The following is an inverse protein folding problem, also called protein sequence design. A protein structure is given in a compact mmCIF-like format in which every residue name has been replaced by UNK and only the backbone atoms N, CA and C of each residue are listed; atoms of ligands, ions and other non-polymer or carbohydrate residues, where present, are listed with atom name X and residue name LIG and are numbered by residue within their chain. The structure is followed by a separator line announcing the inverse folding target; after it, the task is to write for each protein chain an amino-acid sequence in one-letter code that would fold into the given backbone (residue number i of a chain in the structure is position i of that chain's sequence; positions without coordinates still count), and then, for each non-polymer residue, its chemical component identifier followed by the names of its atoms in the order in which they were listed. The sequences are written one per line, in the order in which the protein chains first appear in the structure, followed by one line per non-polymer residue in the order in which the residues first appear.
data_IF_445417585629
#
_entry.id   IF_445417585629
#
_cell.length_a   1.000
_cell.length_b   1.000
_cell.length_c   1.000
_cell.angle_alpha   90.00
_cell.angle_beta   90.00
_cell.angle_gamma   90.00
#
_symmetry.space_group_name_H-M   'P 1'
#
loop_
_entity.id
_entity.type
_entity.pdbx_description
1 polymer ?
#
# COMPACT_ATOMS: atom_id res chain seq x y z
N UNK A 1 71.13 -8.17 -45.19
CA UNK A 1 72.59 -8.01 -45.95
C UNK A 1 73.02 -7.46 -44.99
N UNK A 2 74.29 -7.64 -43.60
CA UNK A 2 74.96 -7.04 -43.35
C UNK A 2 74.50 -6.34 -42.32
N UNK A 3 74.87 -5.93 -41.10
CA UNK A 3 76.43 -6.71 -40.45
C UNK A 3 76.55 -5.41 -39.38
N UNK A 4 76.74 -5.70 -38.02
CA UNK A 4 77.78 -5.57 -37.14
C UNK A 4 77.78 -3.58 -36.64
N UNK A 5 78.22 -3.64 -35.30
CA UNK A 5 79.14 -4.01 -34.56
C UNK A 5 78.89 -3.15 -32.73
N UNK A 6 79.31 -4.44 -31.78
CA UNK A 6 80.12 -3.73 -30.92
C UNK A 6 79.88 -2.22 -29.97
N UNK A 7 80.07 -2.11 -28.76
CA UNK A 7 80.52 -1.92 -27.80
C UNK A 7 80.01 -1.63 -26.20
N UNK A 8 81.04 -2.68 -25.75
CA UNK A 8 80.80 -2.68 -24.59
C UNK A 8 81.03 -1.35 -23.34
N UNK A 9 80.49 -0.98 -22.25
CA UNK A 9 81.17 -0.61 -20.97
C UNK A 9 80.32 -0.23 -19.67
N UNK A 10 80.92 -1.69 -18.93
CA UNK A 10 80.57 -1.54 -17.30
C UNK A 10 79.51 -1.14 -16.57
N UNK A 11 79.45 -1.90 -16.28
CA UNK A 11 78.65 -2.26 -14.92
C UNK A 11 79.42 -1.63 -13.15
N UNK A 12 78.89 -0.76 -12.94
CA UNK A 12 78.81 -1.18 -11.47
C UNK A 12 77.46 -0.84 -10.62
N UNK A 13 77.28 -1.98 -9.33
CA UNK A 13 76.47 -2.00 -8.67
C UNK A 13 76.23 -1.09 -7.83
N UNK A 14 74.95 -0.12 -7.88
CA UNK A 14 74.32 0.18 -6.90
C UNK A 14 73.83 -0.35 -6.09
N UNK A 15 74.03 -0.91 -4.66
CA UNK A 15 73.47 -1.18 -3.22
C UNK A 15 72.24 -0.43 -2.94
N UNK A 16 71.18 -0.82 -3.49
CA UNK A 16 69.93 0.03 -2.88
C UNK A 16 68.92 -0.86 -1.80
N UNK A 17 69.34 -0.15 -0.68
CA UNK A 17 69.34 -0.75 0.47
C UNK A 17 66.90 -0.49 0.45
N UNK A 18 66.34 -1.96 0.53
CA UNK A 18 65.13 -2.05 0.89
C UNK A 18 64.53 -2.06 2.08
N UNK A 19 64.17 -0.65 2.69
CA UNK A 19 63.74 -0.65 4.29
C UNK A 19 61.80 -1.48 3.70
N UNK A 20 61.77 -2.50 4.21
CA UNK A 20 60.22 -3.10 4.12
C UNK A 20 59.65 -2.01 5.44
N UNK A 21 59.04 -1.75 5.47
CA UNK A 21 57.97 -0.97 6.41
C UNK A 21 56.85 -2.03 6.59
N UNK A 22 56.56 -2.94 7.35
CA UNK A 22 55.31 -3.75 7.93
C UNK A 22 54.66 -2.50 8.29
N UNK A 23 53.66 -2.24 7.65
CA UNK A 23 52.23 -1.81 8.03
C UNK A 23 51.35 -2.80 8.58
N UNK A 24 51.68 -2.66 9.76
CA UNK A 24 50.62 -4.06 10.64
C UNK A 24 49.31 -3.31 10.56
N UNK A 25 48.49 -3.40 9.81
CA UNK A 25 46.89 -3.82 9.47
C UNK A 25 46.59 -4.47 10.70
N UNK A 26 46.04 -3.57 11.90
CA UNK A 26 45.45 -4.22 13.10
C UNK A 26 44.09 -3.92 12.22
N UNK A 27 43.38 -5.57 11.72
CA UNK A 27 42.22 -6.24 12.01
C UNK A 27 41.56 -5.44 13.54
N UNK A 28 41.16 -4.66 13.16
CA UNK A 28 40.05 -4.65 14.74
C UNK A 28 39.09 -5.95 14.87
N UNK A 29 39.29 -7.00 15.11
CA UNK A 29 38.05 -7.83 14.99
C UNK A 29 37.06 -7.28 16.30
N UNK A 30 35.93 -7.05 15.04
CA UNK A 30 34.80 -6.56 15.99
C UNK A 30 34.49 -7.78 16.62
N UNK A 31 34.12 -7.27 18.59
CA UNK A 31 34.15 -8.40 19.06
C UNK A 31 32.62 -9.06 18.32
N UNK A 32 32.06 -10.17 18.62
CA UNK A 32 30.46 -10.45 18.08
C UNK A 32 29.72 -9.27 18.83
N UNK A 33 28.84 -8.64 19.11
CA UNK A 33 27.77 -8.38 19.47
C UNK A 33 26.49 -9.71 20.03
N UNK A 34 26.37 -9.50 21.79
CA UNK A 34 25.73 -10.34 22.35
C UNK A 34 24.47 -10.58 21.59
N UNK A 35 24.32 -11.73 21.13
CA UNK A 35 22.41 -11.98 20.55
C UNK A 35 21.53 -11.04 21.30
N UNK A 36 21.07 -9.97 20.51
CA UNK A 36 19.95 -9.87 20.91
C UNK A 36 19.20 -10.55 21.63
N UNK A 37 18.36 -10.97 22.90
CA UNK A 37 17.19 -10.93 23.72
C UNK A 37 16.08 -10.41 23.40
N UNK A 38 15.07 -11.14 23.26
CA UNK A 38 13.43 -10.62 23.60
C UNK A 38 13.26 -10.16 24.85
N UNK A 39 12.24 -9.44 24.37
CA UNK A 39 11.62 -8.15 25.66
C UNK A 39 10.40 -9.52 25.99
N UNK A 40 11.07 -10.15 27.24
CA UNK A 40 10.14 -11.52 27.53
C UNK A 40 8.80 -11.18 27.80
N UNK A 41 8.65 -10.41 28.16
CA UNK A 41 6.57 -10.23 28.94
C UNK A 41 6.17 -9.56 27.59
N UNK A 42 7.20 -9.15 26.89
CA UNK A 42 6.01 -9.27 25.20
C UNK A 42 6.15 -10.55 24.51
N UNK A 43 7.09 -11.39 24.63
CA UNK A 43 7.17 -12.39 23.87
C UNK A 43 6.02 -13.45 24.20
N UNK A 44 6.38 -13.51 25.84
CA UNK A 44 5.43 -14.38 25.93
C UNK A 44 3.80 -13.88 25.92
N UNK A 45 3.58 -13.06 26.15
CA UNK A 45 2.10 -12.71 26.08
C UNK A 45 1.66 -12.45 24.22
N UNK A 46 2.33 -12.17 23.28
CA UNK A 46 2.35 -12.56 22.03
C UNK A 46 1.98 -13.79 21.56
N UNK A 47 2.63 -14.95 22.13
CA UNK A 47 2.57 -16.41 22.28
C UNK A 47 1.08 -16.72 22.63
N UNK A 48 1.18 -16.06 23.88
CA UNK A 48 -0.47 -16.36 25.11
C UNK A 48 -1.74 -15.93 23.51
N UNK A 49 -1.68 -14.19 22.98
CA UNK A 49 -2.36 -14.34 22.11
C UNK A 49 -2.42 -14.66 20.99
N UNK A 50 -2.00 -15.84 20.26
CA UNK A 50 -1.75 -16.46 19.04
C UNK A 50 -3.60 -16.97 18.45
N UNK A 51 -4.11 -17.95 19.76
CA UNK A 51 -4.84 -18.04 19.70
C UNK A 51 -6.05 -17.87 19.71
N UNK A 52 -6.50 -16.53 20.69
CA UNK A 52 -7.49 -15.63 20.64
C UNK A 52 -7.37 -14.94 19.10
N UNK A 53 -6.36 -14.20 19.09
CA UNK A 53 -6.51 -13.56 17.81
C UNK A 53 -7.09 -14.29 16.18
N UNK A 54 -6.13 -15.84 16.20
CA UNK A 54 -7.23 -16.58 15.26
C UNK A 54 -8.91 -16.86 15.45
N UNK A 55 -9.36 -16.84 17.03
CA UNK A 55 -10.83 -16.60 17.36
C UNK A 55 -11.57 -15.28 16.68
N UNK A 56 -10.71 -14.50 16.84
CA UNK A 56 -10.62 -13.06 16.38
C UNK A 56 -11.23 -12.92 15.18
N UNK A 57 -10.18 -13.57 14.46
CA UNK A 57 -9.88 -13.04 13.11
C UNK A 57 -11.56 -14.58 12.37
N UNK A 58 -11.59 -15.35 12.75
CA UNK A 58 -12.47 -16.56 12.60
C UNK A 58 -13.70 -15.85 12.91
N UNK A 59 -14.08 -15.34 13.74
CA UNK A 59 -15.27 -14.18 14.04
C UNK A 59 -15.62 -13.44 12.85
N UNK A 60 -14.48 -12.59 12.79
CA UNK A 60 -14.41 -11.23 11.54
C UNK A 60 -14.51 -11.95 10.24
N UNK A 61 -14.16 -12.94 9.74
CA UNK A 61 -14.21 -13.29 8.67
C UNK A 61 -15.87 -14.20 8.38
N UNK A 62 -16.41 -14.41 9.52
CA UNK A 62 -18.36 -15.10 9.70
C UNK A 62 -18.97 -13.83 9.37
N UNK A 63 -18.53 -12.97 8.93
CA UNK A 63 -19.12 -11.59 8.87
C UNK A 63 -18.77 -11.10 7.21
N UNK A 64 -19.84 -11.11 6.14
CA UNK A 64 -19.92 -10.79 4.78
C UNK A 64 -19.33 -9.39 4.98
N UNK A 65 -19.01 -8.72 4.49
CA UNK A 65 -18.41 -7.29 4.08
C UNK A 65 -17.68 -6.53 2.79
N UNK A 66 -18.80 -6.98 1.69
CA UNK A 66 -17.83 -6.51 0.98
C UNK A 66 -18.52 -4.65 0.65
N UNK A 67 -17.40 -3.96 -0.07
CA UNK A 67 -17.72 -2.74 -0.13
C UNK A 67 -18.91 -1.78 0.02
N UNK A 68 -20.19 -2.67 -1.48
CA UNK A 68 -20.79 -2.01 -1.28
C UNK A 68 -22.47 -2.93 -0.33
N UNK A 69 -21.92 -4.06 0.34
CA UNK A 69 -22.77 -4.51 1.59
C UNK A 69 -22.50 -3.57 2.77
N UNK A 70 -23.53 -2.33 2.93
CA UNK A 70 -23.82 -2.07 4.23
C UNK A 70 -24.41 -2.30 4.83
N UNK A 71 -25.09 -3.14 5.09
CA UNK A 71 -25.61 -4.62 6.25
C UNK A 71 -24.27 -5.30 6.49
N UNK A 72 -23.56 -5.89 5.94
CA UNK A 72 -22.38 -6.39 6.20
C UNK A 72 -21.29 -5.55 7.45
N UNK A 73 -21.37 -4.33 6.53
CA UNK A 73 -19.79 -3.50 6.97
C UNK A 73 -20.31 -2.75 8.12
N UNK A 74 -21.99 -2.86 8.50
CA UNK A 74 -22.46 -1.95 9.53
C UNK A 74 -22.22 -3.49 11.14
N UNK A 75 -22.64 -4.54 10.41
CA UNK A 75 -22.28 -5.28 11.27
C UNK A 75 -20.70 -5.79 11.64
N UNK A 76 -19.83 -5.66 10.79
CA UNK A 76 -18.50 -6.08 11.48
C UNK A 76 -17.78 -4.52 11.86
N UNK A 77 -18.02 -3.87 11.94
CA UNK A 77 -18.04 -1.93 12.31
C UNK A 77 -18.65 -2.16 13.79
N UNK A 78 -19.78 -2.70 14.14
CA UNK A 78 -20.00 -2.78 15.81
C UNK A 78 -19.29 -3.76 16.24
N UNK A 79 -19.19 -4.58 15.56
CA UNK A 79 -17.75 -6.03 16.47
C UNK A 79 -16.57 -5.21 16.65
N UNK A 80 -16.19 -5.03 15.86
CA UNK A 80 -14.37 -4.28 16.09
C UNK A 80 -14.33 -2.96 17.49
N UNK A 81 -15.89 -2.47 16.92
CA UNK A 81 -15.94 -1.00 17.58
C UNK A 81 -16.06 -1.80 19.38
N UNK A 82 -17.08 -2.93 19.60
CA UNK A 82 -17.25 -3.58 20.62
C UNK A 82 -15.65 -3.78 21.04
N UNK A 83 -15.07 -4.34 20.65
CA UNK A 83 -13.92 -5.42 20.56
C UNK A 83 -12.50 -4.45 21.47
N UNK A 84 -12.11 -2.87 20.53
CA UNK A 84 -11.91 -1.70 20.77
C UNK A 84 -11.98 -0.89 21.91
N UNK A 85 -13.96 -1.16 22.61
CA UNK A 85 -14.02 -0.53 23.69
C UNK A 85 -14.01 -1.40 25.11
N UNK A 86 -14.25 -2.66 24.63
CA UNK A 86 -13.48 -3.72 25.83
C UNK A 86 -12.05 -3.30 26.19
N UNK A 87 -11.29 -3.03 25.32
CA UNK A 87 -9.90 -2.32 25.65
C UNK A 87 -9.63 -1.25 26.35
N UNK A 88 -10.60 -0.40 26.43
CA UNK A 88 -10.19 0.84 26.79
C UNK A 88 -10.44 2.08 26.02
N UNK A 89 -10.68 1.73 24.50
CA UNK A 89 -10.89 2.90 23.99
C UNK A 89 -11.97 3.90 23.61
N UNK A 90 -11.68 5.27 23.79
CA UNK A 90 -13.13 5.97 23.28
C UNK A 90 -12.92 5.57 21.48
N UNK A 91 -14.23 4.80 21.21
CA UNK A 91 -14.80 4.90 20.04
C UNK A 91 -16.13 5.56 19.37
N UNK A 92 -15.89 5.68 18.10
CA UNK A 92 -17.18 6.29 17.56
C UNK A 92 -17.32 5.63 15.96
N UNK A 93 -18.25 5.31 15.87
CA UNK A 93 -18.49 4.76 14.48
C UNK A 93 -18.77 6.06 13.50
N UNK A 94 -18.14 6.80 12.22
CA UNK A 94 -18.25 8.00 11.48
C UNK A 94 -18.77 7.36 10.32
N UNK A 95 -19.96 7.80 10.32
CA UNK A 95 -20.77 8.28 8.97
C UNK A 95 -19.69 8.80 7.68
N UNK A 96 -19.47 8.36 6.65
CA UNK A 96 -18.70 9.68 5.86
C UNK A 96 -19.47 10.54 5.52
N UNK A 97 -19.40 11.89 5.25
CA UNK A 97 -20.48 13.21 4.98
C UNK A 97 -19.26 13.69 3.81
N UNK A 98 -18.32 13.34 3.59
CA UNK A 98 -17.78 14.60 2.78
C UNK A 98 -17.02 13.20 1.81
N UNK A 99 -17.87 12.94 1.03
CA UNK A 99 -17.06 11.89 -0.26
C UNK A 99 -17.17 12.20 -1.23
N UNK A 100 -15.70 11.56 -1.49
CA UNK A 100 -14.70 12.35 -2.93
C UNK A 100 -15.84 10.91 -4.03
N UNK A 101 -15.74 11.39 -4.88
CA UNK A 101 -16.80 10.90 -6.04
C UNK A 101 -15.64 11.04 -7.10
N UNK A 102 -15.46 9.58 -7.34
CA UNK A 102 -15.12 8.99 -8.71
C UNK A 102 -16.08 8.62 -9.38
N UNK A 103 -16.10 7.78 -10.66
CA UNK A 103 -16.97 7.55 -11.92
C UNK A 103 -17.71 6.27 -11.04
N UNK A 104 -16.81 5.60 -10.36
CA UNK A 104 -17.98 4.31 -9.87
C UNK A 104 -18.21 4.09 -8.74
N UNK A 105 -17.92 5.29 -7.92
CA UNK A 105 -18.34 5.48 -6.32
C UNK A 105 -19.90 5.22 -6.11
N UNK A 106 -20.42 4.50 -5.12
CA UNK A 106 -21.30 4.14 -4.90
C UNK A 106 -22.17 5.34 -4.07
N UNK A 107 -23.58 5.59 -4.19
CA UNK A 107 -24.27 6.36 -3.63
C UNK A 107 -23.59 6.49 -1.85
N UNK A 108 -24.02 5.34 -1.56
CA UNK A 108 -23.79 5.78 -0.01
C UNK A 108 -21.87 4.38 0.03
N UNK A 109 -21.43 4.72 0.95
CA UNK A 109 -19.93 3.62 1.57
C UNK A 109 -19.74 3.52 3.10
N UNK A 110 -19.28 2.84 3.28
CA UNK A 110 -19.41 2.03 4.44
C UNK A 110 -18.97 3.22 5.48
N UNK A 111 -19.06 2.72 6.74
CA UNK A 111 -18.61 3.48 8.21
C UNK A 111 -17.14 2.91 8.27
N UNK A 112 -16.69 4.01 9.24
CA UNK A 112 -15.45 3.91 9.45
C UNK A 112 -15.41 3.84 11.52
N UNK A 113 -14.65 2.85 11.50
CA UNK A 113 -14.42 2.95 12.93
C UNK A 113 -13.20 3.28 13.72
N UNK A 114 -13.40 4.25 14.08
CA UNK A 114 -12.38 5.97 14.68
C UNK A 114 -12.17 5.02 16.30
N UNK A 115 -11.15 4.90 16.84
CA UNK A 115 -11.12 4.74 18.41
C UNK A 115 -9.90 5.53 18.77
N UNK A 116 -9.86 5.65 20.11
CA UNK A 116 -8.56 6.67 20.69
C UNK A 116 -8.28 6.29 22.14
N UNK A 117 -6.54 5.48 22.12
CA UNK A 117 -6.59 5.25 23.65
C UNK A 117 -5.60 6.71 24.31
N UNK A 118 -6.38 6.69 25.44
CA UNK A 118 -5.50 7.99 26.59
C UNK A 118 -4.14 7.65 26.97
N UNK A 119 -2.90 7.97 26.25
CA UNK A 119 -1.91 7.46 27.20
C UNK A 119 -1.43 8.69 28.10
N UNK A 120 -0.41 8.69 28.45
CA UNK A 120 0.28 9.77 29.53
C UNK A 120 1.52 10.27 29.05
N UNK A 121 2.21 9.83 27.97
CA UNK A 121 3.20 10.62 26.97
C UNK A 121 3.02 11.63 26.00
N UNK A 122 3.76 11.57 25.06
CA UNK A 122 3.75 12.78 24.28
C UNK A 122 3.32 12.08 22.81
N UNK A 123 3.87 10.95 22.46
CA UNK A 123 3.95 10.66 20.77
C UNK A 123 2.21 9.87 20.46
N UNK A 124 1.96 10.80 19.43
CA UNK A 124 0.73 10.61 18.58
C UNK A 124 0.96 9.24 17.67
N UNK A 125 0.72 8.10 18.13
CA UNK A 125 0.28 6.63 16.65
C UNK A 125 -0.76 6.49 16.36
N UNK A 126 -0.59 6.40 15.35
CA UNK A 126 -1.95 5.99 14.64
C UNK A 126 -2.09 4.36 14.08
N UNK A 127 -2.77 3.79 13.81
CA UNK A 127 -2.86 2.28 13.15
C UNK A 127 -4.23 2.60 12.25
N UNK A 128 -3.65 1.99 11.13
CA UNK A 128 -4.56 2.11 10.18
C UNK A 128 -5.24 0.47 9.41
N UNK A 129 -5.85 0.15 9.07
CA UNK A 129 -6.68 -1.05 8.65
C UNK A 129 -8.20 -1.05 7.68
N UNK A 130 -8.63 -1.72 7.13
CA UNK A 130 -10.07 -1.83 6.66
C UNK A 130 -10.66 -3.16 6.82
N UNK A 131 -11.65 -3.25 6.78
CA UNK A 131 -12.91 -4.45 6.91
C UNK A 131 -14.00 -4.70 5.78
N UNK A 132 -13.79 -3.70 4.97
CA UNK A 132 -14.43 -4.12 3.35
C UNK A 132 -13.95 -4.86 2.94
N UNK A 133 -14.03 -5.79 1.58
CA UNK A 133 -13.58 -6.90 0.81
C UNK A 133 -13.99 -6.96 -0.70
N UNK A 134 -13.59 -7.41 -1.54
CA UNK A 134 -13.91 -7.18 -2.83
C UNK A 134 -15.40 -8.51 -3.05
N UNK A 135 -15.14 -9.15 -2.19
CA UNK A 135 -16.18 -10.27 -2.59
C UNK A 135 -17.61 -9.88 -2.10
N UNK A 136 -18.47 -10.80 -2.95
CA UNK A 136 -19.69 -10.12 -2.84
C UNK A 136 -20.74 -11.39 -1.89
N UNK A 137 -21.67 -10.54 -1.21
CA UNK A 137 -22.53 -11.32 -0.45
C UNK A 137 -23.33 -12.59 -0.97
N UNK A 138 -23.08 -13.80 0.16
CA UNK A 138 -23.22 -15.24 -0.12
C UNK A 138 -21.93 -16.05 -0.37
N UNK A 139 -20.87 -15.15 -1.03
CA UNK A 139 -19.61 -16.30 -0.93
C UNK A 139 -19.08 -16.72 -0.19
N UNK A 140 -19.35 -16.66 1.50
CA UNK A 140 -19.12 -17.03 2.34
C UNK A 140 -19.43 -18.61 2.71
N UNK A 141 -20.38 -18.84 1.94
CA UNK A 141 -20.73 -20.05 1.97
C UNK A 141 -20.56 -21.32 1.49
N UNK A 142 -19.71 -21.14 0.29
CA UNK A 142 -18.74 -21.67 -0.51
C UNK A 142 -16.92 -21.48 0.17
N UNK A 143 -16.91 -20.62 0.95
CA UNK A 143 -15.31 -20.10 1.32
C UNK A 143 -15.17 -19.99 2.89
N UNK A 144 -16.02 -21.36 3.97
CA UNK A 144 -16.10 -20.81 4.94
C UNK A 144 -14.80 -20.72 5.53
N UNK A 145 -14.50 -20.44 6.68
CA UNK A 145 -13.09 -20.17 7.62
C UNK A 145 -12.54 -21.81 7.93
N UNK A 146 -11.57 -21.48 7.71
CA UNK A 146 -10.92 -23.29 7.68
C UNK A 146 -9.37 -23.02 7.77
N UNK A 147 -9.04 -23.91 8.79
CA UNK A 147 -7.45 -24.22 9.28
C UNK A 147 -7.14 -25.42 8.36
N UNK A 148 -5.83 -25.36 7.59
CA UNK A 148 -4.97 -26.28 7.37
C UNK A 148 -3.57 -26.28 7.40
N UNK A 149 -3.05 -26.84 8.23
CA UNK A 149 -1.83 -26.94 8.99
C UNK A 149 -1.37 -26.06 9.50
N UNK A 150 -0.28 -24.92 8.75
CA UNK A 150 0.35 -23.46 8.88
C UNK A 150 -0.80 -22.47 8.82
N UNK A 151 -1.77 -22.85 8.06
CA UNK A 151 -2.99 -21.54 6.93
C UNK A 151 -4.32 -21.74 7.28
N UNK A 152 -4.43 -20.09 7.91
CA UNK A 152 -6.14 -19.84 8.08
C UNK A 152 -6.49 -19.47 6.73
N UNK A 153 -8.07 -19.87 6.38
CA UNK A 153 -8.26 -19.27 4.91
C UNK A 153 -9.57 -18.92 5.33
N UNK A 154 -9.96 -17.91 4.57
CA UNK A 154 -11.22 -17.35 4.30
C UNK A 154 -11.51 -16.09 3.29
N UNK A 155 -12.45 -15.61 3.22
CA UNK A 155 -12.58 -14.47 2.39
C UNK A 155 -12.30 -13.30 3.10
N UNK A 156 -11.52 -12.28 2.45
CA UNK A 156 -11.14 -11.40 3.16
C UNK A 156 -10.07 -11.30 4.35
N UNK A 157 -9.22 -12.55 4.73
CA UNK A 157 -8.75 -13.01 5.52
C UNK A 157 -7.36 -12.32 5.73
N UNK A 158 -7.03 -12.22 4.61
CA UNK A 158 -5.55 -11.92 4.01
C UNK A 158 -5.66 -10.33 3.80
N UNK A 159 -6.56 -9.76 3.29
CA UNK A 159 -6.82 -8.12 3.07
C UNK A 159 -8.49 -8.29 3.19
N UNK A 160 -8.28 -6.91 4.40
CA UNK A 160 -7.52 -7.12 5.77
C UNK A 160 -8.26 -7.61 6.87
N UNK A 161 -8.85 -8.31 7.18
CA UNK A 161 -9.69 -8.74 8.22
C UNK A 161 -8.50 -8.92 9.44
N UNK A 162 -7.34 -9.80 9.08
CA UNK A 162 -6.38 -9.87 9.65
C UNK A 162 -5.38 -9.04 10.13
N UNK A 163 -5.33 -8.13 9.15
CA UNK A 163 -4.66 -6.61 10.10
C UNK A 163 -5.61 -5.70 11.18
N UNK A 164 -7.10 -5.91 10.99
CA UNK A 164 -7.76 -5.57 12.16
C UNK A 164 -8.01 -6.24 13.52
N UNK A 165 -7.74 -7.65 13.07
CA UNK A 165 -7.54 -8.86 14.23
C UNK A 165 -6.23 -8.33 15.08
N UNK A 166 -5.24 -8.10 14.51
CA UNK A 166 -3.77 -7.85 14.88
C UNK A 166 -3.68 -6.36 15.73
N UNK A 167 -4.31 -5.57 14.73
CA UNK A 167 -4.57 -4.48 15.55
C UNK A 167 -5.31 -4.55 17.20
N UNK A 168 -7.08 -5.33 16.58
CA UNK A 168 -7.21 -5.43 18.59
C UNK A 168 -6.95 -6.15 19.34
N UNK A 169 -5.48 -7.10 18.87
CA UNK A 169 -4.77 -8.04 20.03
C UNK A 169 -3.58 -7.36 20.10
N UNK A 170 -2.74 -6.18 19.53
CA UNK A 170 -1.99 -5.54 20.05
C UNK A 170 -2.19 -4.10 20.93
N UNK A 171 -3.70 -3.43 20.77
CA UNK A 171 -3.70 -2.34 21.93
C UNK A 171 -4.45 -3.24 23.04
N UNK A 172 -5.12 -4.87 23.17
CA UNK A 172 -5.16 -5.77 24.02
C UNK A 172 -3.53 -5.97 24.75
N UNK A 173 -2.51 -6.42 23.96
CA UNK A 173 -1.96 -6.55 24.95
C UNK A 173 -0.75 -5.46 25.31
N UNK A 174 -1.03 -4.14 24.78
CA UNK A 174 -0.57 -2.87 25.41
C UNK A 174 -1.25 -2.89 27.11
N UNK A 175 -2.22 -3.11 26.76
CA UNK A 175 -3.26 -3.08 27.98
C UNK A 175 -3.15 -3.92 29.12
N UNK A 176 -2.90 -5.03 28.60
CA UNK A 176 -1.96 -6.04 29.85
C UNK A 176 -0.89 -5.90 30.10
N UNK A 177 -0.05 -5.07 29.73
CA UNK A 177 1.28 -4.73 29.82
C UNK A 177 1.15 -3.77 31.07
N UNK A 178 0.03 -2.47 30.81
CA UNK A 178 -0.04 -1.50 31.80
C UNK A 178 0.61 -0.60 30.74
N UNK A 179 1.28 -0.52 29.60
CA UNK A 179 2.14 0.29 28.76
C UNK A 179 0.63 1.69 28.27
N UNK A 180 1.07 2.67 29.11
CA UNK A 180 0.42 4.06 28.80
C UNK A 180 1.42 5.46 28.53
N UNK A 181 2.64 4.85 27.96
CA UNK A 181 3.53 6.07 27.95
C UNK A 181 3.61 6.58 26.26
N UNK A 182 2.61 6.35 25.46
CA UNK A 182 2.24 7.08 24.51
C UNK A 182 1.46 8.22 24.79
N UNK A 183 0.93 9.11 24.25
CA UNK A 183 0.38 10.30 24.22
C UNK A 183 -1.11 10.29 24.07
N UNK A 184 -1.87 9.73 22.19
CA UNK A 184 -2.25 8.94 21.80
C UNK A 184 -1.81 8.13 21.15
N UNK A 185 -2.88 6.76 21.33
CA UNK A 185 -3.16 5.63 20.15
C UNK A 185 -4.45 5.58 19.30
N UNK A 186 -3.93 6.13 18.21
CA UNK A 186 -4.90 6.08 17.25
C UNK A 186 -5.84 4.87 16.43
N UNK A 187 -6.58 4.53 15.97
CA UNK A 187 -7.01 3.24 15.47
C UNK A 187 -8.31 3.64 14.54
N UNK A 188 -8.00 3.61 13.07
CA UNK A 188 -8.99 3.69 11.85
C UNK A 188 -9.19 2.49 11.23
N UNK A 189 -10.29 2.17 11.19
CA UNK A 189 -10.75 1.27 10.35
C UNK A 189 -12.16 1.31 9.52
N UNK A 190 -11.40 1.74 8.01
CA UNK A 190 -12.50 1.76 6.85
C UNK A 190 -13.30 0.89 6.38
N UNK A 191 -14.51 1.21 6.13
CA UNK A 191 -15.41 0.09 4.81
C UNK A 191 -15.52 0.42 3.73
N UNK A 192 -14.33 1.20 2.80
CA UNK A 192 -14.65 1.53 1.94
C UNK A 192 -12.85 1.62 0.79
N UNK A 193 -11.92 0.56 1.31
CA UNK A 193 -10.54 0.61 1.03
C UNK A 193 -10.59 0.24 -0.13
N UNK A 194 -11.34 -0.99 -0.57
CA UNK A 194 -11.38 -1.79 -1.85
C UNK A 194 -12.24 -1.24 -2.81
N UNK A 195 -12.62 0.61 -2.48
CA UNK A 195 -13.22 1.21 -3.99
C UNK A 195 -12.74 2.74 -3.90
N UNK A 196 -11.27 2.50 -2.94
CA UNK A 196 -10.70 3.52 -3.13
C UNK A 196 -10.59 4.74 -2.44
N UNK A 197 -11.10 4.23 -1.30
CA UNK A 197 -11.30 5.38 0.35
C UNK A 197 -12.55 6.53 -0.18
N UNK A 198 -13.08 6.56 -0.83
CA UNK A 198 -14.16 8.14 -1.44
C UNK A 198 -14.37 8.55 -0.16
N UNK A 199 -15.05 7.57 0.91
CA UNK A 199 -15.73 8.52 2.19
C UNK A 199 -14.37 8.75 3.47
N UNK A 200 -13.31 7.88 3.28
CA UNK A 200 -12.26 7.84 4.25
C UNK A 200 -10.84 8.78 4.54
N UNK A 201 -10.91 9.03 3.03
CA UNK A 201 -9.26 9.68 2.30
C UNK A 201 -9.05 10.68 3.75
N UNK A 202 -10.45 11.75 3.13
CA UNK A 202 -9.97 12.92 4.01
C UNK A 202 -9.91 12.67 5.59
N UNK A 203 -10.67 11.83 6.04
CA UNK A 203 -10.11 11.31 7.40
C UNK A 203 -9.15 11.00 7.67
N UNK A 204 -8.44 9.78 6.96
CA UNK A 204 -7.57 9.51 7.15
C UNK A 204 -6.30 10.48 6.98
N UNK A 205 -6.26 11.16 5.95
CA UNK A 205 -5.00 12.46 5.58
C UNK A 205 -5.16 13.45 6.80
N UNK A 206 -6.08 13.85 7.44
CA UNK A 206 -6.78 14.64 8.18
C UNK A 206 -5.96 14.35 9.67
N UNK A 207 -6.19 12.69 10.21
CA UNK A 207 -5.71 12.57 11.17
C UNK A 207 -4.15 12.29 11.16
N UNK A 208 -4.21 11.67 10.24
CA UNK A 208 -2.65 11.39 9.95
C UNK A 208 -1.43 12.28 10.02
N UNK A 209 -2.24 13.54 9.90
CA UNK A 209 -1.03 14.99 9.67
C UNK A 209 -0.53 15.38 10.96
N UNK A 210 -1.19 14.89 11.90
CA UNK A 210 -0.80 15.05 13.66
C UNK A 210 0.17 13.69 13.66
N UNK A 211 0.37 12.83 13.60
CA UNK A 211 0.67 12.01 14.08
C UNK A 211 2.22 11.46 13.73
N UNK A 212 3.51 11.29 15.02
CA UNK A 212 4.63 10.98 15.08
C UNK A 212 4.97 9.36 14.06
N UNK A 213 4.15 8.72 14.35
CA UNK A 213 4.19 7.65 12.87
C UNK A 213 2.78 7.22 12.84
N UNK A 214 2.66 6.59 11.43
CA UNK A 214 1.58 5.80 11.38
C UNK A 214 2.37 4.17 10.66
N UNK A 215 0.94 3.44 11.15
CA UNK A 215 1.14 1.82 10.89
C UNK A 215 -0.17 1.31 10.41
N UNK A 216 0.52 1.35 8.87
CA UNK A 216 -0.98 0.14 7.93
C UNK A 216 -0.81 -1.53 8.55
N UNK A 217 -2.09 -1.95 8.64
CA UNK A 217 -1.67 -3.39 9.34
C UNK A 217 -2.30 -4.21 8.06
N UNK A 218 -1.70 -3.79 6.58
CA UNK A 218 -2.19 -4.37 5.04
C UNK A 218 -1.10 -5.36 5.26
N UNK A 219 -1.63 -6.71 4.70
CA UNK A 219 -0.59 -7.66 4.99
C UNK A 219 0.77 -8.15 4.83
N UNK A 220 1.44 -8.09 5.02
CA UNK A 220 3.08 -8.55 4.59
C UNK A 220 3.48 -9.42 3.56
N UNK A 221 1.96 -9.61 2.92
CA UNK A 221 2.78 -10.67 1.58
C UNK A 221 3.43 -11.86 1.60
N UNK A 222 3.75 -12.41 0.70
CA UNK A 222 4.34 -13.59 0.85
C UNK A 222 5.91 -13.43 1.92
N UNK A 223 6.68 -12.50 1.63
CA UNK A 223 7.76 -12.12 2.57
C UNK A 223 7.39 -11.78 4.17
N UNK A 224 6.38 -11.63 4.37
CA UNK A 224 6.35 -10.44 5.36
C UNK A 224 6.80 -9.30 5.30
N UNK A 225 7.35 -8.62 3.98
CA UNK A 225 8.02 -7.38 4.16
C UNK A 225 7.39 -5.83 4.40
N UNK A 226 8.27 -4.76 5.38
CA UNK A 226 7.37 -3.61 5.83
C UNK A 226 7.73 -3.36 4.32
N UNK A 227 6.77 -2.08 4.07
CA UNK A 227 6.80 -1.48 2.73
C UNK A 227 6.50 -0.01 3.10
N UNK A 228 7.37 0.42 2.73
CA UNK A 228 8.16 2.10 2.81
C UNK A 228 7.11 2.83 1.35
N UNK A 229 7.34 2.41 0.65
CA UNK A 229 6.42 2.80 -0.93
C UNK A 229 5.29 2.08 -1.66
N UNK A 230 4.09 2.57 -1.94
CA UNK A 230 3.04 2.03 -2.76
C UNK A 230 3.09 2.58 -4.74
N UNK A 231 2.00 2.21 -5.29
CA UNK A 231 1.97 2.89 -7.00
C UNK A 231 0.72 3.91 -6.35
N UNK A 232 0.63 5.11 -6.79
CA UNK A 232 -0.04 5.56 -7.17
C UNK A 232 -1.20 5.07 -8.02
N UNK A 233 -2.32 5.39 -7.88
CA UNK A 233 -3.64 4.72 -9.08
C UNK A 233 -4.34 5.53 -9.64
N UNK A 234 -4.53 5.78 -10.56
CA UNK A 234 -4.92 6.91 -11.27
C UNK A 234 -6.04 6.12 -12.52
N UNK A 235 -7.08 6.70 -12.98
CA UNK A 235 -7.70 6.13 -14.03
C UNK A 235 -7.90 7.56 -15.07
N UNK A 236 -7.91 6.99 -16.31
CA UNK A 236 -8.29 8.48 -17.50
C UNK A 236 -9.39 7.74 -17.92
N UNK A 237 -10.48 8.53 -18.28
CA UNK A 237 -11.86 8.46 -19.45
C UNK A 237 -11.55 9.32 -20.28
N UNK A 238 -11.42 9.17 -21.89
CA UNK A 238 -11.82 9.53 -23.10
C UNK A 238 -12.83 9.41 -23.23
N UNK A 239 -13.83 10.73 -23.65
CA UNK A 239 -14.89 10.62 -24.46
C UNK A 239 -14.76 11.20 -25.97
N UNK A 240 -15.42 10.70 -27.03
CA UNK A 240 -15.27 11.42 -28.43
C UNK A 240 -16.38 11.62 -28.48
N UNK A 241 -17.21 12.93 -28.77
CA UNK A 241 -18.56 12.95 -29.75
C UNK A 241 -18.40 13.65 -31.33
N UNK A 242 -19.18 12.99 -31.85
CA UNK A 242 -19.13 12.57 -33.55
C UNK A 242 -20.07 13.43 -34.23
N UNK A 243 -20.79 12.82 -35.28
CA UNK A 243 -21.77 13.14 -35.95
C UNK A 243 -22.11 11.66 -36.89
N UNK A 244 -23.27 11.50 -36.62
CA UNK A 244 -23.99 9.77 -37.36
C UNK A 244 -24.00 10.25 -38.98
N UNK A 245 -24.00 9.32 -39.74
CA UNK A 245 -24.16 9.08 -41.06
C UNK A 245 -24.53 7.93 -41.65
N UNK A 246 -25.05 8.05 -42.85
CA UNK A 246 -24.85 6.42 -43.53
C UNK A 246 -23.53 5.87 -44.19
N UNK A 247 -22.48 5.35 -43.60
CA UNK A 247 -21.35 4.97 -43.76
C UNK A 247 -21.24 4.76 -45.19
N UNK A 248 -22.06 4.09 -46.57
CA UNK A 248 -22.11 3.86 -47.61
C UNK A 248 -22.58 4.84 -48.85
N UNK A 249 -24.19 5.51 -48.03
CA UNK A 249 -24.56 6.52 -48.78
C UNK A 249 -24.31 8.50 -49.03
N UNK A 250 -23.70 7.88 -47.64
CA UNK A 250 -23.22 10.17 -47.07
C UNK A 250 -22.64 9.62 -46.13
N UNK A 251 -20.97 9.37 -46.27
CA UNK A 251 -20.16 9.39 -44.93
C UNK A 251 -19.60 10.73 -44.93
N UNK A 252 -19.05 11.45 -45.87
CA UNK A 252 -18.89 12.93 -46.02
C UNK A 252 -19.78 13.86 -44.59
N UNK A 253 -21.14 13.29 -44.69
CA UNK A 253 -22.03 14.19 -43.44
C UNK A 253 -21.58 13.94 -42.19
N UNK A 254 -20.92 12.68 -41.94
CA UNK A 254 -20.30 11.80 -40.83
C UNK A 254 -19.39 12.42 -39.81
N UNK A 255 -19.01 12.80 -39.16
CA UNK A 255 -17.72 12.62 -38.31
C UNK A 255 -17.42 11.48 -37.57
N UNK A 256 -16.53 10.54 -37.77
CA UNK A 256 -16.10 9.47 -37.23
C UNK A 256 -15.24 9.79 -35.80
N UNK A 257 -16.67 9.60 -34.85
CA UNK A 257 -15.81 9.37 -33.44
C UNK A 257 -14.80 7.81 -33.16
N UNK A 258 -14.79 7.05 -34.04
CA UNK A 258 -13.73 5.75 -33.73
C UNK A 258 -12.75 6.36 -34.34
N UNK A 259 -12.46 7.03 -35.54
CA UNK A 259 -11.03 7.30 -36.30
C UNK A 259 -10.84 8.39 -35.06
N UNK A 260 -11.52 9.40 -34.66
CA UNK A 260 -10.85 10.50 -33.09
C UNK A 260 -10.17 9.49 -32.52
N UNK A 261 -11.27 8.87 -31.80
CA UNK A 261 -10.43 8.25 -30.84
C UNK A 261 -9.59 7.15 -30.97
N UNK A 262 -9.24 7.05 -32.28
CA UNK A 262 -8.18 6.06 -32.65
C UNK A 262 -6.91 6.58 -32.43
N UNK A 263 -6.76 8.02 -32.96
CA UNK A 263 -5.58 9.04 -33.49
C UNK A 263 -5.46 9.51 -31.75
N UNK A 264 -6.62 10.15 -31.05
CA UNK A 264 -6.02 10.45 -29.64
C UNK A 264 -5.36 9.16 -28.78
N UNK A 265 -5.61 8.28 -28.99
CA UNK A 265 -5.07 6.89 -27.97
C UNK A 265 -3.49 6.88 -28.25
N UNK A 266 -3.68 6.56 -30.31
CA UNK A 266 -2.37 6.18 -30.13
C UNK A 266 -1.10 8.01 -30.46
N UNK A 267 -1.62 9.05 -30.36
CA UNK A 267 -0.95 10.20 -29.51
C UNK A 267 -0.66 9.98 -28.13
N UNK A 268 -1.84 9.78 -27.28
CA UNK A 268 -1.54 9.20 -25.75
C UNK A 268 -0.74 8.08 -25.42
N UNK A 269 -0.55 7.34 -26.24
CA UNK A 269 0.72 6.44 -25.73
C UNK A 269 1.68 6.37 -25.21
N UNK A 270 2.57 7.76 -26.08
CA UNK A 270 3.79 8.10 -25.48
C UNK A 270 4.38 8.90 -24.29
N UNK A 271 2.89 9.07 -23.38
CA UNK A 271 2.30 9.13 -21.66
C UNK A 271 3.12 8.19 -21.07
N UNK A 272 2.86 7.22 -21.47
CA UNK A 272 3.48 5.93 -20.43
C UNK A 272 5.15 6.40 -20.96
N UNK A 273 5.40 6.33 -19.47
CA UNK A 273 6.79 6.04 -19.57
C UNK A 273 7.66 4.90 -18.24
N UNK A 274 7.31 3.86 -18.60
CA UNK A 274 7.72 2.72 -16.98
C UNK A 274 8.61 3.32 -16.24
N UNK A 275 9.84 3.31 -17.27
CA UNK A 275 11.35 3.44 -16.75
C UNK A 275 11.26 4.50 -16.20
N UNK A 276 10.81 5.34 -16.00
CA UNK A 276 10.18 7.00 -14.95
C UNK A 276 9.28 6.11 -13.75
N UNK A 277 8.80 5.31 -13.94
CA UNK A 277 7.66 4.59 -12.66
C UNK A 277 6.14 5.00 -13.08
N UNK A 278 6.16 5.79 -14.14
CA UNK A 278 4.52 6.25 -14.76
C UNK A 278 4.26 5.32 -15.68
N UNK A 279 2.83 4.32 -15.52
CA UNK A 279 2.50 4.06 -16.53
C UNK A 279 0.99 3.91 -17.13
N UNK A 280 0.68 4.41 -17.82
CA UNK A 280 -0.82 4.73 -18.69
C UNK A 280 -0.98 3.56 -19.87
N UNK A 281 -2.15 2.98 -19.59
CA UNK A 281 -2.25 2.19 -20.18
C UNK A 281 -3.95 2.27 -20.54
N UNK A 282 -4.28 2.41 -21.87
CA UNK A 282 -5.72 2.30 -22.41
C UNK A 282 -5.99 0.73 -22.76
N UNK A 283 -7.18 0.19 -21.68
CA UNK A 283 -7.75 -1.05 -21.60
C UNK A 283 -9.15 -1.28 -21.96
N UNK A 284 -9.45 -0.56 -22.19
CA UNK A 284 -11.45 -0.67 -22.48
C UNK A 284 -11.78 0.74 -23.75
N UNK A 285 -12.73 -0.11 -24.21
CA UNK A 285 -12.39 1.30 -25.47
C UNK A 285 -13.76 0.58 -26.10
N UNK A 286 -14.87 1.80 -26.69
CA UNK A 286 -16.61 0.98 -27.20
C UNK A 286 -16.58 2.43 -28.31
N UNK A 287 -16.95 2.10 -29.40
CA UNK A 287 -17.46 3.13 -30.35
C UNK A 287 -18.24 2.30 -31.40
N UNK A 288 -19.67 2.73 -31.52
CA UNK A 288 -20.43 2.35 -32.60
C UNK A 288 -21.77 1.54 -32.23
N UNK A 289 -22.55 1.12 -32.86
CA UNK A 289 -23.28 -0.05 -32.91
C UNK A 289 -24.00 -0.95 -33.78
N UNK A 290 -23.67 0.11 -35.29
CA UNK A 290 -24.27 -0.88 -36.30
C UNK A 290 -23.00 -0.26 -37.22
N UNK A 291 -22.68 -1.58 -38.19
CA UNK A 291 -21.77 -1.18 -39.30
C UNK A 291 -21.69 -0.61 -40.57
N UNK A 292 -23.12 -0.20 -40.69
CA UNK A 292 -23.87 0.82 -41.76
C UNK A 292 -23.66 2.43 -41.53
N UNK A 293 -23.33 2.54 -40.15
CA UNK A 293 -23.40 4.18 -39.48
C UNK A 293 -21.70 4.55 -39.15
N UNK A 294 -21.36 5.71 -39.87
CA UNK A 294 -20.49 6.47 -39.30
C UNK A 294 -21.35 6.43 -37.33
N UNK A 295 -19.75 6.12 -36.54
CA UNK A 295 -20.16 6.28 -35.19
C UNK A 295 -20.56 7.60 -34.55
N UNK A 296 -21.47 7.74 -34.03
CA UNK A 296 -21.18 9.16 -33.24
C UNK A 296 -20.62 9.42 -31.82
N UNK A 297 -20.21 7.90 -31.22
CA UNK A 297 -19.98 8.61 -30.19
C UNK A 297 -18.89 7.61 -30.18
N UNK A 298 -17.81 7.61 -28.83
CA UNK A 298 -16.37 6.53 -28.59
C UNK A 298 -16.18 6.71 -27.14
N UNK A 299 -15.61 5.95 -26.74
CA UNK A 299 -15.17 6.01 -25.34
C UNK A 299 -13.91 5.10 -24.84
N UNK A 300 -13.15 5.87 -23.78
CA UNK A 300 -11.99 4.90 -23.70
C UNK A 300 -11.45 5.09 -22.58
N UNK A 301 -11.07 3.71 -21.85
CA UNK A 301 -10.73 4.23 -20.51
C UNK A 301 -9.22 3.49 -19.88
N UNK A 302 -8.81 3.88 -19.00
CA UNK A 302 -7.11 4.39 -19.45
C UNK A 302 -6.49 3.63 -17.53
N UNK A 303 -6.06 2.33 -16.62
CA UNK A 303 -5.48 2.29 -16.12
C UNK A 303 -4.31 2.91 -15.99
N UNK A 304 -3.79 3.69 -14.84
CA UNK A 304 -2.88 4.71 -14.81
C UNK A 304 -1.65 4.38 -13.71
N UNK A 305 -0.87 4.11 -13.17
CA UNK A 305 0.35 4.40 -12.18
C UNK A 305 1.18 5.06 -12.26
N UNK A 306 1.56 5.65 -10.83
CA UNK A 306 2.59 6.42 -10.31
C UNK A 306 3.44 6.34 -9.17
N UNK A 307 4.63 6.65 -9.26
CA UNK A 307 5.61 6.42 -8.32
C UNK A 307 5.71 7.61 -7.29
N UNK A 308 5.09 8.73 -7.59
CA UNK A 308 5.45 10.44 -7.15
C UNK A 308 3.99 11.19 -7.31
N UNK A 309 3.35 11.57 -6.50
CA UNK A 309 2.46 12.22 -6.91
C UNK A 309 2.26 13.48 -7.39
N UNK A 310 3.37 14.21 -7.98
CA UNK A 310 3.64 14.94 -8.98
C UNK A 310 3.61 14.60 -10.36
N UNK A 311 3.92 13.14 -10.37
CA UNK A 311 4.02 12.47 -12.09
C UNK A 311 2.38 12.47 -12.12
N UNK A 312 1.38 12.41 -11.55
CA UNK A 312 -0.09 12.32 -11.66
C UNK A 312 -0.64 14.35 -12.29
N UNK A 313 0.16 14.87 -11.42
CA UNK A 313 -0.44 16.45 -11.91
C UNK A 313 0.34 16.83 -13.26
N UNK A 314 1.24 16.20 -13.47
CA UNK A 314 1.58 15.86 -14.92
C UNK A 314 1.40 15.63 -16.19
N UNK A 315 0.72 14.36 -15.62
CA UNK A 315 0.04 13.33 -16.32
C UNK A 315 -1.18 13.94 -17.14
N UNK A 316 -2.01 14.50 -16.43
CA UNK A 316 -3.60 15.33 -16.38
C UNK A 316 -2.90 16.31 -17.45
N UNK A 317 -1.96 17.39 -16.83
CA UNK A 317 -1.64 18.36 -18.04
C UNK A 317 -1.61 17.90 -19.37
N UNK A 318 -1.25 16.70 -19.48
CA UNK A 318 0.06 16.17 -20.78
C UNK A 318 -1.53 15.65 -21.26
N UNK A 319 -2.57 14.97 -20.92
CA UNK A 319 -3.66 14.22 -21.20
C UNK A 319 -4.66 15.54 -21.85
N UNK A 320 -4.78 16.96 -21.22
CA UNK A 320 -5.45 17.91 -21.43
C UNK A 320 -4.73 18.54 -22.71
N UNK A 321 -3.69 18.56 -22.96
CA UNK A 321 -3.06 19.24 -24.31
C UNK A 321 -3.00 17.88 -25.53
N UNK A 322 -3.07 16.93 -24.97
CA UNK A 322 -2.99 16.16 -26.65
C UNK A 322 -4.39 16.02 -26.81
N UNK A 323 -5.48 16.25 -26.24
CA UNK A 323 -6.89 16.16 -26.58
C UNK A 323 -6.92 17.35 -27.59
N UNK A 324 -6.54 18.50 -27.48
CA UNK A 324 -6.50 19.71 -28.22
C UNK A 324 -5.72 18.81 -29.40
N UNK A 325 -5.07 18.33 -29.79
CA UNK A 325 -4.65 17.81 -31.25
C UNK A 325 -5.60 16.88 -31.67
N UNK A 326 -6.73 17.28 -32.20
CA UNK A 326 -7.62 16.32 -33.04
C UNK A 326 -7.37 16.25 -34.68
N UNK A 327 -7.63 14.64 -34.76
CA UNK A 327 -7.93 14.59 -36.66
C UNK A 327 -8.97 14.93 -37.29
N UNK A 328 -9.72 15.17 -36.45
CA UNK A 328 -11.33 15.12 -36.88
C UNK A 328 -11.41 16.55 -35.86
N UNK A 329 -11.32 18.46 -37.44
CA UNK A 329 -11.82 19.09 -36.37
C UNK A 329 -13.01 19.41 -35.26
N UNK A 330 -14.18 19.38 -36.06
CA UNK A 330 -15.10 18.90 -35.71
C UNK A 330 -16.17 18.14 -34.66
N UNK A 331 -14.95 17.17 -34.44
CA UNK A 331 -14.98 16.11 -33.16
C UNK A 331 -14.93 17.48 -31.85
N UNK A 332 -16.08 16.93 -30.85
CA UNK A 332 -15.69 17.17 -29.70
C UNK A 332 -14.76 16.19 -28.93
N UNK A 333 -13.57 16.73 -28.16
CA UNK A 333 -12.98 15.44 -27.58
C UNK A 333 -12.45 15.96 -26.18
N UNK A 334 -13.00 15.24 -25.07
CA UNK A 334 -13.20 15.37 -23.56
C UNK A 334 -12.17 14.32 -23.14
N UNK A 335 -10.67 14.46 -22.11
CA UNK A 335 -10.52 13.42 -20.99
C UNK A 335 -10.41 13.96 -19.48
N UNK A 336 -10.68 12.87 -19.13
CA UNK A 336 -10.87 13.42 -17.49
C UNK A 336 -10.16 11.88 -17.09
N UNK A 337 -9.07 12.63 -15.85
CA UNK A 337 -8.36 11.83 -14.99
C UNK A 337 -8.55 12.42 -13.83
N UNK A 338 -9.08 10.94 -13.02
CA UNK A 338 -9.26 10.60 -11.87
C UNK A 338 -7.77 9.74 -10.55
N UNK A 339 -7.23 10.97 -9.66
CA UNK A 339 -6.75 10.23 -8.79
C UNK A 339 -7.67 9.36 -7.92
N UNK A 340 -7.22 8.22 -7.76
CA UNK A 340 -7.75 6.93 -7.40
C UNK A 340 -7.52 6.83 -5.77
N UNK A 341 -6.16 6.58 -5.86
CA UNK A 341 -5.06 6.50 -4.93
C UNK A 341 -3.91 7.43 -4.92
N UNK A 342 -3.35 8.13 -4.05
CA UNK A 342 -1.80 8.72 -4.55
C UNK A 342 -0.97 7.93 -4.00
N UNK A 343 0.52 7.59 -4.57
CA UNK A 343 1.75 7.02 -4.39
C UNK A 343 1.75 7.34 -2.53
N UNK A 344 2.61 6.13 -2.14
CA UNK A 344 3.24 6.26 -0.60
C UNK A 344 4.59 6.57 -1.17
N UNK A 345 5.11 7.56 -0.43
CA UNK A 345 6.59 7.66 -0.90
C UNK A 345 7.34 7.82 -0.13
N UNK A 346 8.61 6.70 0.28
CA UNK A 346 9.63 6.58 1.23
C UNK A 346 10.48 7.66 1.74
N UNK A 347 10.09 8.08 2.82
CA UNK A 347 10.74 8.61 3.79
C UNK A 347 11.46 8.68 4.71
N UNK A 348 12.73 8.92 4.59
CA UNK A 348 13.89 8.90 5.70
C UNK A 348 13.66 8.35 7.04
N UNK A 349 12.46 9.16 8.11
CA UNK A 349 11.72 8.83 8.84
C UNK A 349 10.97 7.50 9.00
N UNK A 350 10.28 7.38 7.65
CA UNK A 350 9.99 5.81 7.22
C UNK A 350 10.76 4.44 7.19
N UNK A 351 12.05 5.23 6.77
CA UNK A 351 13.63 4.13 6.77
C UNK A 351 13.86 3.93 7.58
N UNK A 352 14.07 4.97 8.67
CA UNK A 352 14.41 5.09 10.31
C UNK A 352 13.79 3.86 11.12
N UNK A 353 12.36 4.16 11.33
CA UNK A 353 11.17 3.13 11.50
C UNK A 353 11.42 1.74 11.16
N UNK A 354 11.61 1.19 10.15
CA UNK A 354 11.71 0.31 9.70
C UNK A 354 12.95 -0.68 9.93
N UNK A 355 14.17 0.15 10.12
CA UNK A 355 15.20 -0.33 10.28
C UNK A 355 15.34 -0.66 11.98
N UNK A 356 14.37 -0.04 12.49
CA UNK A 356 14.08 -0.46 13.87
C UNK A 356 13.51 -1.46 14.17
N UNK A 357 12.45 -1.96 12.98
CA UNK A 357 12.06 -3.21 13.10
C UNK A 357 12.49 -4.29 12.99
N UNK A 358 13.54 -3.88 11.82
CA UNK A 358 14.67 -5.30 11.69
C UNK A 358 15.17 -5.63 12.85
N UNK A 359 15.50 -4.77 13.87
CA UNK A 359 16.58 -4.91 15.15
C UNK A 359 15.09 -5.59 15.34
N UNK A 360 13.79 -5.31 16.37
CA UNK A 360 12.94 -5.65 16.62
C UNK A 360 13.14 -7.48 16.63
N UNK A 361 12.93 -8.11 15.14
CA UNK A 361 13.16 -9.37 14.52
C UNK A 361 13.92 -9.94 14.78
N UNK A 362 15.31 -9.44 15.09
CA UNK A 362 16.44 -10.00 15.52
C UNK A 362 16.34 -10.10 17.10
N UNK A 363 15.67 -9.52 17.66
CA UNK A 363 15.61 -9.82 18.84
C UNK A 363 14.68 -11.28 19.26
N UNK A 364 13.69 -12.01 18.13
CA UNK A 364 13.16 -13.14 18.34
C UNK A 364 14.13 -13.91 17.38
N UNK A 365 14.82 -13.84 17.06
CA UNK A 365 15.99 -14.55 15.58
C UNK A 365 15.36 -14.80 14.54
N UNK A 366 14.68 -14.05 13.83
CA UNK A 366 13.98 -13.59 13.07
C UNK A 366 14.47 -12.62 11.60
N UNK A 367 14.44 -12.59 10.50
CA UNK A 367 14.60 -11.53 9.37
C UNK A 367 13.13 -10.84 9.19
N UNK A 368 13.35 -9.61 9.23
CA UNK A 368 12.08 -8.72 8.64
C UNK A 368 12.82 -8.08 7.22
N UNK A 369 12.16 -8.31 6.00
CA UNK A 369 12.44 -7.71 4.76
C UNK A 369 11.67 -6.37 5.21
N UNK A 370 12.55 -5.23 3.96
CA UNK A 370 11.87 -3.82 3.90
C UNK A 370 12.16 -3.58 2.49
N UNK A 371 11.10 -3.25 1.87
CA UNK A 371 10.86 -2.70 0.81
C UNK A 371 10.67 -1.43 0.48
N UNK A 372 11.44 -0.84 -0.28
CA UNK A 372 11.70 1.04 -0.22
C UNK A 372 10.70 1.61 -2.05
N UNK A 373 10.55 0.34 -2.87
CA UNK A 373 10.44 0.36 -4.18
C UNK A 373 8.26 0.13 -3.88
N UNK A 374 8.12 0.65 -4.69
CA UNK A 374 6.12 0.07 -4.84
C UNK A 374 6.23 -1.09 -5.71
N UNK A 375 5.48 -2.14 -5.51
CA UNK A 375 5.24 -3.09 -5.96
C UNK A 375 4.06 -3.48 -7.02
N UNK A 376 3.44 -2.19 -7.30
CA UNK A 376 2.35 -2.01 -7.91
C UNK A 376 0.81 -2.08 -7.35
N UNK A 377 0.78 -2.15 -6.36
CA UNK A 377 -0.97 -2.15 -5.99
C UNK A 377 -0.49 -0.83 -5.01
N UNK A 378 -1.33 -0.37 -4.37
CA UNK A 378 -1.81 0.83 -3.79
C UNK A 378 -2.97 0.47 -2.37
N UNK A 379 -2.31 1.16 -1.10
CA UNK A 379 -3.07 1.01 0.24
C UNK A 379 -3.86 2.59 0.52
N UNK A 380 -4.14 2.66 2.00
CA UNK A 380 -4.52 3.75 2.35
C UNK A 380 -3.66 4.91 3.19
N UNK A 381 -1.91 3.79 3.65
CA UNK A 381 -0.86 4.31 3.83
C UNK A 381 -0.46 5.18 2.74
N UNK A 382 -1.30 5.38 1.49
CA UNK A 382 -0.48 6.17 1.00
C UNK A 382 -1.84 8.02 0.87
N UNK A 383 -2.82 7.58 1.66
CA UNK A 383 -3.47 9.12 2.28
C UNK A 383 -3.09 9.44 3.78
N UNK A 384 -2.24 8.85 4.43
CA UNK A 384 -1.49 8.86 6.06
C UNK A 384 0.00 9.80 5.19
N UNK A 385 0.32 9.10 3.86
CA UNK A 385 1.36 9.80 3.64
C UNK A 385 1.27 11.14 3.01
N UNK A 386 0.36 11.95 2.34
CA UNK A 386 0.29 13.05 2.06
C UNK A 386 0.31 14.32 2.66
N UNK A 387 -0.04 14.18 4.34
CA UNK A 387 0.29 14.85 5.07
C UNK A 387 1.11 14.93 6.36
N UNK A 388 1.22 13.65 6.60
CA UNK A 388 2.27 13.37 7.70
C UNK A 388 3.51 13.75 7.40
N UNK A 389 4.06 14.47 8.58
CA UNK A 389 5.75 14.60 8.88
C UNK A 389 5.96 13.25 9.70
N UNK A 390 5.56 12.83 10.31
CA UNK A 390 5.71 11.36 10.49
C UNK A 390 5.94 9.95 9.95
N UNK A 391 6.67 8.99 10.63
CA UNK A 391 7.23 7.89 9.70
C UNK A 391 5.44 7.44 9.44
N UNK A 392 5.35 6.87 7.77
CA UNK A 392 4.42 5.90 7.43
C UNK A 392 5.40 4.47 7.08
N UNK A 393 4.57 3.34 7.92
CA UNK A 393 5.15 1.63 7.31
C UNK A 393 4.00 1.39 7.09
N UNK A 394 3.89 0.69 6.01
CA UNK A 394 2.86 -0.15 5.47
C UNK A 394 3.22 -1.68 5.85
N UNK A 395 2.20 -2.81 5.51
CA UNK A 395 2.49 -4.14 5.72
C UNK A 395 2.82 -4.48 7.25
N UNK A 396 2.35 -4.00 8.08
CA UNK A 396 2.73 -4.44 9.80
C UNK A 396 1.66 -5.80 10.13
N UNK A 397 0.74 -6.13 9.11
CA UNK A 397 -0.18 -7.43 8.97
C UNK A 397 0.45 -8.59 8.72
N UNK A 398 -0.16 -10.08 9.32
CA UNK A 398 0.44 -11.07 9.17
C UNK A 398 0.76 -11.27 7.71
N UNK A 399 1.56 -12.58 7.54
CA UNK A 399 1.99 -13.05 6.20
C UNK A 399 0.63 -13.28 4.91
N UNK A 400 -0.19 -12.97 4.08
CA UNK A 400 -0.94 -13.22 3.58
C UNK A 400 -0.74 -13.45 1.83
N UNK A 401 -1.76 -14.57 1.44
CA UNK A 401 -1.52 -14.90 0.02
C UNK A 401 -3.25 -14.66 -0.58
N UNK A 402 -3.29 -14.71 -2.22
CA UNK A 402 -4.21 -14.99 -2.81
C UNK A 402 -5.36 -13.64 -2.59
N UNK A 403 -4.75 -12.70 -2.09
CA UNK A 403 -5.87 -11.46 -1.80
C UNK A 403 -6.49 -11.43 -3.00
N UNK A 404 -7.27 -11.17 -3.32
CA UNK A 404 -8.62 -11.30 -4.21
C UNK A 404 -9.05 -12.20 -4.78
N UNK A 405 -8.50 -13.45 -4.61
CA UNK A 405 -8.96 -15.20 -5.04
C UNK A 405 -9.91 -15.19 -3.86
N UNK A 406 -11.11 -15.80 -4.65
CA UNK A 406 -12.15 -16.79 -3.59
C UNK A 406 -12.29 -17.87 -2.71
N UNK A 407 -10.65 -18.34 -3.62
CA UNK A 407 -10.45 -19.87 -3.13
C UNK A 407 -9.39 -20.19 -2.53
N UNK A 408 -8.17 -19.35 -2.76
CA UNK A 408 -6.74 -19.51 -2.48
C UNK A 408 -6.21 -18.52 -1.47
N UNK A 409 -7.31 -17.26 -0.94
CA UNK A 409 -7.03 -16.64 -0.07
C UNK A 409 -6.69 -16.69 1.24
N UNK A 410 -5.66 -16.77 2.18
CA UNK A 410 -5.23 -17.25 3.26
C UNK A 410 -3.94 -16.79 4.04
N UNK A 411 -3.90 -16.49 5.50
CA UNK A 411 -2.57 -16.08 6.16
C UNK A 411 -1.90 -17.16 7.13
N UNK A 412 -0.89 -17.06 7.25
CA UNK A 412 0.30 -17.76 7.82
C UNK A 412 0.14 -17.85 9.13
N UNK A 413 -0.20 -18.41 10.12
CA UNK A 413 -0.32 -18.61 11.38
C UNK A 413 0.95 -18.26 12.03
N UNK A 414 1.94 -19.17 11.78
CA UNK A 414 3.06 -18.67 12.59
C UNK A 414 3.48 -17.11 12.15
N UNK A 415 3.04 -16.59 11.87
CA UNK A 415 3.38 -15.48 11.42
C UNK A 415 2.80 -14.62 12.65
N UNK A 416 1.73 -14.87 13.07
CA UNK A 416 0.75 -14.17 14.56
C UNK A 416 1.67 -13.72 15.39
N UNK A 417 2.82 -14.76 16.39
CA UNK A 417 3.32 -14.08 17.57
C UNK A 417 4.55 -13.32 16.80
N UNK A 418 5.04 -13.35 16.15
CA UNK A 418 6.09 -12.10 14.82
C UNK A 418 5.75 -10.85 15.15
N UNK A 419 4.41 -10.56 14.51
CA UNK A 419 3.86 -9.52 14.27
C UNK A 419 3.37 -9.05 15.04
N UNK A 420 2.57 -9.56 16.09
CA UNK A 420 2.54 -9.51 17.41
C UNK A 420 3.00 -8.49 18.19
N UNK A 421 4.30 -8.91 18.36
CA UNK A 421 5.99 -8.55 19.02
C UNK A 421 6.02 -7.57 18.19
N UNK A 422 6.34 -7.66 17.14
CA UNK A 422 6.90 -6.03 16.32
C UNK A 422 5.95 -4.93 16.58
N UNK A 423 4.43 -5.19 16.55
CA UNK A 423 3.58 -4.44 16.53
C UNK A 423 3.85 -3.41 18.30
N UNK A 424 3.77 -4.56 18.83
CA UNK A 424 3.99 -4.01 20.26
C UNK A 424 5.05 -3.21 20.61
N UNK A 425 6.37 -3.54 20.17
CA UNK A 425 7.50 -3.46 20.42
C UNK A 425 7.66 -1.89 19.41
N UNK A 426 7.14 -1.68 18.67
CA UNK A 426 7.27 -0.63 17.73
C UNK A 426 6.38 0.64 18.67
N UNK A 427 4.75 0.49 19.22
CA UNK A 427 4.62 1.81 20.06
C UNK A 427 5.45 1.97 20.83
N UNK A 428 5.82 0.86 22.09
CA UNK A 428 6.61 0.95 23.26
C UNK A 428 8.00 1.67 22.97
N UNK A 429 8.09 1.40 21.51
CA UNK A 429 9.89 2.23 21.27
C UNK A 429 10.34 3.17 20.52
N UNK A 430 8.90 3.54 20.12
CA UNK A 430 8.83 5.34 19.95
C UNK A 430 8.32 5.95 21.19
N UNK A 431 7.59 5.17 21.87
CA UNK A 431 6.69 5.87 22.83
C UNK A 431 7.90 6.69 23.91
N UNK A 432 8.96 5.88 23.44
CA UNK A 432 10.22 5.66 24.78
C UNK A 432 11.18 6.86 24.55
N UNK A 433 11.20 7.17 22.84
CA UNK A 433 11.95 7.62 22.33
C UNK A 433 13.44 6.85 22.16
N UNK A 434 13.21 5.99 21.69
CA UNK A 434 14.77 4.89 21.59
C UNK A 434 14.85 5.00 20.41
N UNK A 435 13.63 5.80 18.90
CA UNK A 435 13.94 6.07 17.77
C UNK A 435 13.80 7.60 17.84
N UNK A 436 15.23 8.05 17.59
CA UNK A 436 15.41 9.53 16.91
C UNK A 436 15.46 9.02 15.15
#
# INVERSE_FOLDING_TARGET
MSIHLFASSFVRPLVASLSLAFVATLAQAQLPTAPLAPHAAVHALAQQEQQPLLDTLRDLVHIESGSKDLEGLAKIAALIASQLQQRGAAVEILQPSDVYRLDDTPEKVGPVVHATFQGQGTKKIMFIAHMDTVYLKGMLKDQPFRIDGDKAYGLGIGDDKQGVATIIHTVGMLQKLGFKDYGTLTVLINGDEEISSPGSRSTITRIAAEQDAVFSFEGGGATGALRLATSGIGAAYLTVDGKASHAGASPEKGVNALYEMSHQLLQMKELSRPEQGLKLNWTVASAGTNRNVVPAQAKAQADARALKVSDFDALEKELQAKVQNKLLPESRVQVKFEVRRPPLEATEASRRVAEHGKRIYQEIGLPLSVLSEATGGGTDAAFAGLKTRGAVVEGMGLSSFGAHSNDAEYVLIDTIVPRLYLATRMVMDLSSGKLK
#
